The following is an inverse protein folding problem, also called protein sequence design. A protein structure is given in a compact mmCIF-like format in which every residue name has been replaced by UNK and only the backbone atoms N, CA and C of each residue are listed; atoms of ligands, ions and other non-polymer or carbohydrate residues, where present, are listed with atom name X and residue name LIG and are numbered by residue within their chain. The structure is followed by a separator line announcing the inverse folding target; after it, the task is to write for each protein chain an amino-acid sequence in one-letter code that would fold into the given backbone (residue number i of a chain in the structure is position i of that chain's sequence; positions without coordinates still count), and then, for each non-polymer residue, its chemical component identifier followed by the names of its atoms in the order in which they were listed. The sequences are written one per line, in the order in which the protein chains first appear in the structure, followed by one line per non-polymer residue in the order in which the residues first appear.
data_IF_351414179030
#
_entry.id   IF_351414179030
#
_cell.length_a   1.000
_cell.length_b   1.000
_cell.length_c   1.000
_cell.angle_alpha   90.00
_cell.angle_beta   90.00
_cell.angle_gamma   90.00
#
_symmetry.space_group_name_H-M   'P 1'
#
loop_
_entity.id
_entity.type
_entity.pdbx_description
1 polymer ?
#
# COMPACT_ATOMS: atom_id res chain seq x y z
N UNK A 1 9.36 -10.00 27.20
CA UNK A 1 8.46 -9.81 26.71
C UNK A 1 7.58 -10.35 26.01
N UNK A 2 6.96 -11.02 25.37
CA UNK A 2 6.36 -11.98 24.70
C UNK A 2 6.36 -11.90 23.11
N UNK A 3 6.82 -12.49 22.13
CA UNK A 3 7.12 -12.28 21.11
C UNK A 3 6.18 -11.33 20.20
N UNK A 4 5.00 -11.77 20.58
CA UNK A 4 3.32 -11.75 19.84
C UNK A 4 3.07 -10.08 19.94
N UNK A 5 3.74 -9.23 21.03
CA UNK A 5 3.38 -7.74 21.36
C UNK A 5 4.37 -6.88 20.64
N UNK A 6 5.41 -7.87 19.81
CA UNK A 6 5.92 -7.02 18.82
C UNK A 6 5.57 -7.08 17.81
N UNK A 7 3.88 -7.52 17.39
CA UNK A 7 3.27 -6.98 16.23
C UNK A 7 1.98 -6.14 16.28
N UNK A 8 2.22 -6.15 18.34
CA UNK A 8 0.87 -5.27 18.22
C UNK A 8 0.72 -4.17 17.62
N UNK A 9 -0.56 -3.44 17.23
CA UNK A 9 -0.15 -1.96 16.82
C UNK A 9 -1.27 -1.19 17.66
N UNK A 10 -1.82 -1.65 19.02
CA UNK A 10 -2.28 -0.73 19.90
C UNK A 10 -1.95 0.68 20.21
N UNK A 11 -2.81 1.60 20.05
CA UNK A 11 -2.21 3.22 20.28
C UNK A 11 -1.48 3.56 19.20
N UNK A 12 -1.85 2.62 17.78
CA UNK A 12 -0.76 3.19 16.43
C UNK A 12 -2.07 3.91 15.48
N UNK A 13 -2.17 4.96 15.02
CA UNK A 13 -2.41 5.53 14.29
C UNK A 13 -2.11 5.03 12.27
N UNK A 14 -3.12 4.57 11.74
CA UNK A 14 -2.26 4.17 10.60
C UNK A 14 -3.20 5.30 9.54
N UNK A 15 -2.48 5.23 8.42
CA UNK A 15 -3.23 5.78 7.24
C UNK A 15 -3.32 5.10 6.13
N UNK A 16 -3.93 4.50 5.43
CA UNK A 16 -3.84 3.76 4.59
C UNK A 16 -4.70 4.23 3.07
N UNK A 17 -4.38 4.50 1.87
CA UNK A 17 -4.47 5.19 0.95
C UNK A 17 -5.00 3.90 -0.20
N UNK A 18 -5.78 4.04 -0.87
CA UNK A 18 -6.95 2.78 -1.96
C UNK A 18 -7.30 1.82 -0.89
N UNK A 19 -8.15 2.22 0.29
CA UNK A 19 -8.53 1.85 1.24
C UNK A 19 -10.11 1.21 0.80
N UNK A 20 -10.69 1.79 -0.07
CA UNK A 20 -12.34 1.28 -0.44
C UNK A 20 -12.24 0.04 -1.41
N UNK A 21 -11.01 -0.53 -1.40
CA UNK A 21 -11.22 -2.40 -2.02
C UNK A 21 -9.75 -2.95 -2.02
N UNK A 22 -9.77 -4.14 -2.34
CA UNK A 22 -8.69 -5.04 -2.61
C UNK A 22 -7.65 -4.72 -1.60
N UNK A 23 -6.20 -4.78 -1.68
CA UNK A 23 -5.46 -4.44 -0.95
C UNK A 23 -5.32 -3.79 0.29
N UNK A 24 -5.53 -2.20 -0.51
CA UNK A 24 -5.09 -1.28 0.85
C UNK A 24 -6.11 -1.32 1.54
N UNK A 25 -7.79 -2.05 1.34
CA UNK A 25 -8.96 -2.32 2.25
C UNK A 25 -8.50 -3.66 3.28
N UNK A 26 -7.64 -4.28 3.06
CA UNK A 26 -7.38 -5.52 3.47
C UNK A 26 -6.21 -5.28 4.39
N UNK A 27 -5.33 -4.53 4.03
CA UNK A 27 -4.50 -4.47 5.20
C UNK A 27 -4.91 -3.36 5.91
N UNK A 28 -5.83 -2.20 5.97
CA UNK A 28 -6.48 -1.64 6.76
C UNK A 28 -7.58 -2.08 8.19
N UNK A 29 -8.04 -3.30 7.08
CA UNK A 29 -8.77 -4.66 8.28
C UNK A 29 -7.61 -4.76 9.25
N UNK A 30 -6.37 -5.38 8.67
CA UNK A 30 -5.56 -6.56 9.40
C UNK A 30 -5.18 -5.55 10.53
N UNK A 31 -4.89 -4.07 10.48
CA UNK A 31 -4.39 -2.81 11.00
C UNK A 31 -5.26 -2.85 12.25
N UNK A 32 -6.30 -2.51 12.20
CA UNK A 32 -7.47 -2.38 13.10
C UNK A 32 -7.73 -3.82 14.18
N UNK A 33 -7.56 -4.40 13.76
CA UNK A 33 -7.72 -5.90 13.72
C UNK A 33 -5.75 -6.23 15.16
N UNK A 34 -5.37 -5.61 14.65
CA UNK A 34 -3.98 -5.59 15.10
C UNK A 34 -3.92 -4.31 15.99
N UNK A 35 -4.39 -3.68 16.88
CA UNK A 35 -5.45 -2.84 17.60
C UNK A 35 -5.00 -1.20 17.36
N UNK A 36 -4.61 -1.06 15.80
CA UNK A 36 -4.50 0.54 15.20
C UNK A 36 -5.82 1.18 15.40
N UNK A 37 -6.00 2.25 15.25
CA UNK A 37 -7.03 3.38 14.61
C UNK A 37 -6.50 3.87 13.27
N UNK A 38 -7.48 3.91 12.12
CA UNK A 38 -7.19 3.27 10.84
C UNK A 38 -8.17 4.69 10.25
N UNK A 39 -7.14 5.46 9.46
CA UNK A 39 -7.57 6.73 8.24
C UNK A 39 -7.39 5.97 7.18
N UNK A 40 -8.83 5.46 6.43
CA UNK A 40 -8.77 5.32 5.26
C UNK A 40 -8.88 6.15 4.57
N UNK A 41 -8.30 6.09 3.02
CA UNK A 41 -8.12 6.99 2.01
C UNK A 41 -8.82 6.43 0.52
N UNK A 42 -9.32 6.91 0.11
CA UNK A 42 -9.80 6.88 -1.26
C UNK A 42 -10.81 7.78 -2.05
N UNK A 43 -10.55 7.73 -3.33
CA UNK A 43 -11.69 8.76 -4.33
C UNK A 43 -13.23 8.56 -4.18
N UNK A 44 -13.78 6.84 -3.88
CA UNK A 44 -14.75 6.18 -3.67
C UNK A 44 -15.58 6.29 -2.33
N UNK A 45 -16.39 7.26 -2.45
CA UNK A 45 -16.48 7.82 -0.76
C UNK A 45 -17.89 5.85 -0.37
N UNK A 46 -18.24 6.12 -0.98
CA UNK A 46 -19.73 4.95 -1.02
C UNK A 46 -19.04 3.83 -0.33
N UNK A 47 -17.82 2.94 -1.01
CA UNK A 47 -17.64 2.02 -0.47
C UNK A 47 -16.35 2.02 0.37
N UNK A 48 -15.67 3.62 0.60
CA UNK A 48 -14.65 3.61 1.62
C UNK A 48 -15.92 3.89 3.06
N UNK A 49 -16.95 4.47 2.71
CA UNK A 49 -18.00 4.53 4.36
C UNK A 49 -18.35 3.38 4.46
N UNK A 50 -18.66 2.06 3.29
CA UNK A 50 -19.03 0.98 3.84
C UNK A 50 -17.78 0.37 4.35
N UNK A 51 -16.48 0.47 4.10
CA UNK A 51 -15.30 -0.56 4.34
C UNK A 51 -14.77 0.19 5.94
N UNK A 52 -15.13 1.54 6.19
CA UNK A 52 -14.94 1.74 7.19
C UNK A 52 -16.17 1.33 8.69
N UNK A 53 -17.31 0.91 8.06
CA UNK A 53 -18.12 0.33 9.05
C UNK A 53 -18.05 -1.30 9.23
N UNK A 54 -17.59 -1.63 8.30
CA UNK A 54 -17.37 -2.96 8.57
C UNK A 54 -16.14 -2.93 9.68
N UNK A 55 -15.05 -2.59 9.73
CA UNK A 55 -14.04 -2.24 10.53
C UNK A 55 -14.40 -1.99 12.01
N UNK A 56 -15.47 -1.15 12.17
CA UNK A 56 -16.04 -0.75 13.21
C UNK A 56 -17.35 -1.39 13.80
N UNK A 57 -17.60 -2.11 13.09
CA UNK A 57 -18.79 -3.43 13.26
C UNK A 57 -18.14 -4.48 13.95
N UNK A 58 -16.44 -4.44 13.83
CA UNK A 58 -15.66 -5.48 14.30
C UNK A 58 -15.15 -5.52 15.22
N UNK A 59 -15.61 -3.97 16.44
CA UNK A 59 -14.84 -3.83 17.35
C UNK A 59 -13.27 -2.58 16.95
N UNK A 60 -13.51 -2.50 15.83
CA UNK A 60 -12.02 -1.55 15.44
C UNK A 60 -12.47 0.13 15.00
N UNK A 61 -11.08 0.48 15.21
CA UNK A 61 -11.13 1.92 15.37
C UNK A 61 -10.80 2.72 13.34
N UNK A 62 -12.01 2.73 12.91
CA UNK A 62 -11.90 3.55 11.53
C UNK A 62 -12.57 4.85 11.42
N UNK A 63 -12.27 6.10 10.44
CA UNK A 63 -12.34 6.55 9.90
C UNK A 63 -11.91 7.09 8.87
N UNK A 64 -12.61 8.14 7.96
CA UNK A 64 -12.34 8.23 6.33
C UNK A 64 -11.99 9.34 5.47
N UNK A 65 -11.15 9.47 5.07
CA UNK A 65 -11.07 10.74 4.08
C UNK A 65 -11.35 10.85 2.22
N UNK A 66 -12.35 11.11 1.75
CA UNK A 66 -12.17 11.07 0.31
C UNK A 66 -10.99 12.22 0.23
N UNK A 67 -10.15 11.41 -1.14
CA UNK A 67 -9.08 11.98 -1.52
C UNK A 67 -8.91 11.24 -3.36
N UNK A 68 -8.78 12.22 -3.64
CA UNK A 68 -8.00 12.43 -5.40
C UNK A 68 -6.72 12.19 -4.99
N UNK A 69 -5.99 11.48 -5.07
CA UNK A 69 -4.37 11.28 -5.19
C UNK A 69 -3.49 11.68 -6.04
N UNK A 70 -4.39 11.70 -7.36
CA UNK A 70 -3.92 12.86 -8.53
C UNK A 70 -3.92 13.93 -8.61
N UNK A 71 -4.63 14.74 -7.97
CA UNK A 71 -4.74 16.04 -7.44
C UNK A 71 -3.45 16.58 -6.08
N UNK A 72 -2.72 17.08 -6.54
CA UNK A 72 -2.05 17.82 -5.57
C UNK A 72 -2.10 18.58 -4.13
N UNK A 73 -3.47 19.33 -4.74
CA UNK A 73 -3.95 19.94 -3.63
C UNK A 73 -4.83 19.10 -2.63
N UNK A 74 -5.36 17.96 -3.28
CA UNK A 74 -6.53 17.32 -2.70
C UNK A 74 -5.55 15.92 -1.57
N UNK A 75 -4.25 16.18 -1.81
CA UNK A 75 -3.28 14.94 -1.00
C UNK A 75 -2.85 16.01 -0.13
N UNK A 76 -2.18 17.53 -0.51
CA UNK A 76 -1.84 18.05 0.68
C UNK A 76 -3.14 18.24 2.21
N UNK A 77 -4.60 18.53 1.38
CA UNK A 77 -5.63 18.68 2.69
C UNK A 77 -5.70 17.14 3.19
N UNK A 78 -5.70 16.17 2.56
CA UNK A 78 -5.69 14.71 3.26
C UNK A 78 -4.71 14.72 4.44
N UNK A 79 -3.80 15.01 4.26
CA UNK A 79 -1.91 15.36 4.75
C UNK A 79 -2.23 15.79 6.32
N UNK A 80 -3.11 17.59 5.97
CA UNK A 80 -3.55 17.85 6.98
C UNK A 80 -4.70 17.39 7.94
N UNK A 81 -5.63 16.89 7.22
CA UNK A 81 -7.00 16.74 7.94
C UNK A 81 -6.63 15.26 8.45
N UNK A 82 -5.72 14.49 8.41
CA UNK A 82 -5.44 13.16 8.87
C UNK A 82 -5.52 13.21 10.15
N UNK A 83 -4.63 14.13 10.88
CA UNK A 83 -4.93 13.32 12.47
C UNK A 83 -5.58 14.57 13.11
N UNK A 84 -6.92 15.13 12.20
CA UNK A 84 -8.11 15.29 13.63
C UNK A 84 -8.58 14.30 13.86
N UNK A 85 -8.60 12.84 13.14
CA UNK A 85 -9.19 11.78 13.75
C UNK A 85 -8.82 11.19 15.13
N UNK A 86 -7.52 10.55 14.88
CA UNK A 86 -7.24 9.81 16.05
C UNK A 86 -5.32 10.05 16.64
N UNK A 87 -5.31 11.50 15.73
CA UNK A 87 -3.87 12.06 15.96
C UNK A 87 -3.40 11.80 14.62
N UNK A 88 -1.77 12.08 15.22
CA UNK A 88 -0.73 12.29 13.81
C UNK A 88 -0.60 10.42 13.25
N UNK A 89 -0.89 9.96 11.97
CA UNK A 89 -0.43 9.33 11.40
C UNK A 89 1.04 8.57 11.91
N UNK A 90 1.17 7.36 12.46
CA UNK A 90 2.79 6.63 13.49
C UNK A 90 3.09 5.94 11.59
N UNK A 91 2.14 5.40 11.07
CA UNK A 91 1.98 4.53 10.13
C UNK A 91 1.18 4.84 9.03
N UNK A 92 2.34 4.90 7.50
CA UNK A 92 1.41 4.92 6.67
C UNK A 92 1.83 4.19 5.01
N UNK A 93 0.38 3.73 4.56
CA UNK A 93 0.14 2.58 3.42
C UNK A 93 -0.05 3.00 2.14
N UNK A 94 0.90 3.25 1.43
CA UNK A 94 0.63 3.80 -0.41
C UNK A 94 0.12 2.26 -0.92
N UNK A 95 -0.92 2.01 -0.73
CA UNK A 95 -1.72 1.21 -1.47
C UNK A 95 -3.02 1.32 -2.95
N UNK A 96 -2.89 2.82 -3.09
CA UNK A 96 -3.26 2.94 -4.43
C UNK A 96 -2.35 3.09 -5.49
N UNK A 97 -3.63 2.56 -6.34
CA UNK A 97 -2.58 2.45 -7.19
C UNK A 97 -3.79 2.34 -8.87
N UNK A 98 -3.48 2.51 -10.09
CA UNK A 98 -3.99 2.87 -11.38
C UNK A 98 -3.05 1.39 -12.41
N UNK A 99 -3.70 0.83 -13.25
CA UNK A 99 -2.92 0.27 -14.20
C UNK A 99 -3.88 0.53 -15.36
N UNK A 100 -2.97 1.79 -16.22
CA UNK A 100 -3.60 1.79 -17.64
C UNK A 100 -3.25 0.76 -18.49
N UNK A 101 -3.07 0.20 -19.53
CA UNK A 101 -3.24 -1.27 -19.87
C UNK A 101 -3.79 -0.80 -21.68
N UNK A 102 -2.31 -0.15 -22.51
CA UNK A 102 -2.57 -0.01 -24.02
C UNK A 102 -1.23 -0.77 -24.51
N UNK A 103 -0.86 -0.84 -25.37
CA UNK A 103 -0.06 -0.55 -26.47
C UNK A 103 0.79 0.55 -26.34
N UNK A 104 2.17 0.57 -26.41
CA UNK A 104 3.20 0.87 -25.98
C UNK A 104 2.57 1.91 -26.28
N UNK A 105 2.42 2.21 -28.05
CA UNK A 105 2.40 3.34 -29.28
C UNK A 105 0.88 3.81 -28.70
N UNK A 106 0.40 3.38 -28.41
CA UNK A 106 -1.03 4.13 -28.26
C UNK A 106 -1.34 4.73 -26.32
N UNK A 107 -0.03 4.65 -25.82
CA UNK A 107 -0.18 5.77 -24.74
C UNK A 107 0.19 7.15 -24.52
N UNK A 108 -0.50 8.05 -23.90
CA UNK A 108 -0.58 8.77 -24.06
C UNK A 108 0.05 9.75 -22.96
N UNK A 109 0.41 10.79 -23.19
CA UNK A 109 0.94 11.65 -21.98
C UNK A 109 0.37 11.65 -20.67
N UNK A 110 -0.63 12.31 -21.09
CA UNK A 110 -2.07 12.22 -20.12
C UNK A 110 -1.88 10.55 -19.11
N UNK A 111 -1.96 9.43 -19.77
CA UNK A 111 -2.02 8.06 -18.82
C UNK A 111 -0.63 7.60 -18.78
N UNK A 112 0.44 8.72 -19.04
CA UNK A 112 1.63 8.83 -18.24
C UNK A 112 1.30 9.02 -16.68
N UNK A 113 1.31 10.60 -17.01
CA UNK A 113 1.46 11.59 -16.31
C UNK A 113 -0.04 11.15 -15.14
N UNK A 114 -0.77 10.27 -15.10
CA UNK A 114 -1.65 9.80 -14.18
C UNK A 114 -1.52 8.97 -13.58
N UNK A 115 -0.98 7.65 -14.39
CA UNK A 115 0.10 6.64 -13.32
C UNK A 115 0.57 6.99 -12.83
N UNK A 116 1.66 7.72 -12.85
CA UNK A 116 2.79 8.52 -12.18
C UNK A 116 1.99 9.41 -10.99
N UNK A 117 1.29 10.19 -11.12
CA UNK A 117 1.27 10.69 -10.05
C UNK A 117 0.16 9.67 -9.31
N UNK A 118 -0.60 9.43 -8.93
CA UNK A 118 -0.75 8.51 -8.30
C UNK A 118 -0.20 7.03 -7.28
N UNK A 119 0.77 6.46 -8.18
CA UNK A 119 1.27 5.66 -8.31
C UNK A 119 2.39 5.54 -7.47
N UNK A 120 3.63 6.80 -8.22
CA UNK A 120 4.94 7.13 -7.62
C UNK A 120 4.58 8.57 -6.81
N UNK A 121 4.33 9.55 -7.22
CA UNK A 121 4.26 10.90 -6.02
C UNK A 121 3.24 10.81 -5.51
N UNK A 122 2.60 10.08 -4.75
CA UNK A 122 1.44 10.01 -3.82
C UNK A 122 2.22 9.45 -2.65
N UNK A 123 3.23 8.65 -3.37
CA UNK A 123 4.00 7.67 -2.67
C UNK A 123 5.06 8.45 -2.09
N UNK A 124 5.10 9.44 -2.75
CA UNK A 124 6.50 10.43 -2.07
C UNK A 124 6.10 11.75 -1.72
N UNK A 125 4.57 12.35 -1.91
CA UNK A 125 4.05 13.32 -1.16
C UNK A 125 4.03 13.40 0.21
N UNK A 126 2.63 12.13 0.53
CA UNK A 126 1.97 11.89 1.42
C UNK A 126 2.54 11.63 2.76
N UNK A 127 3.79 11.15 2.73
CA UNK A 127 4.50 10.47 3.57
C UNK A 127 5.63 11.55 4.05
N UNK A 128 6.00 12.50 2.89
CA UNK A 128 6.83 14.15 3.00
C UNK A 128 6.05 14.94 4.07
N UNK A 129 4.67 14.41 3.77
CA UNK A 129 3.76 15.94 4.85
C UNK A 129 3.87 15.19 6.14
N UNK A 130 3.93 13.90 5.82
CA UNK A 130 3.45 13.18 7.77
C UNK A 130 4.95 12.84 8.32
N UNK A 131 5.80 12.64 7.71
CA UNK A 131 7.11 12.54 8.40
C UNK A 131 7.86 13.48 9.32
N UNK A 132 7.16 14.66 9.59
CA UNK A 132 8.04 15.58 10.59
C UNK A 132 7.08 15.09 11.68
N UNK A 133 6.21 14.78 11.96
CA UNK A 133 5.48 14.54 13.37
C UNK A 133 6.24 12.25 13.81
N UNK A 134 6.21 11.95 13.00
CA UNK A 134 6.90 10.66 13.12
C UNK A 134 8.05 10.98 13.59
N UNK A 135 8.92 11.89 12.95
CA UNK A 135 10.45 12.48 13.78
C UNK A 135 10.42 12.94 14.75
N UNK A 136 9.28 13.51 14.84
CA UNK A 136 9.03 14.22 16.36
C UNK A 136 9.29 13.47 17.69
N UNK A 137 7.81 12.11 16.82
CA UNK A 137 8.23 11.02 17.47
C UNK A 137 9.56 10.24 17.97
N UNK A 138 10.01 9.87 16.87
CA UNK A 138 11.39 8.73 16.72
C UNK A 138 10.81 7.74 16.22
N UNK A 139 9.27 7.78 15.89
CA UNK A 139 9.16 6.44 15.79
C UNK A 139 8.04 6.73 14.25
N UNK A 140 8.38 5.89 13.34
CA UNK A 140 7.44 5.97 12.03
C UNK A 140 7.13 4.91 11.27
N UNK A 141 6.38 4.24 10.34
CA UNK A 141 6.79 2.78 9.30
C UNK A 141 6.38 3.48 8.28
N UNK A 142 6.71 3.51 6.86
CA UNK A 142 6.14 3.69 5.60
C UNK A 142 5.97 2.42 4.91
N UNK A 143 4.83 1.72 4.44
CA UNK A 143 4.53 0.42 3.78
C UNK A 143 4.40 0.92 2.77
N UNK A 144 4.91 0.69 1.40
CA UNK A 144 4.45 1.59 0.30
C UNK A 144 4.04 -0.27 -0.91
N UNK A 145 3.08 0.01 -1.72
CA UNK A 145 2.99 -1.05 -2.96
C UNK A 145 3.52 -1.29 -3.50
N UNK A 146 4.32 -2.06 -3.42
CA UNK A 146 5.24 -2.35 -5.18
C UNK A 146 4.16 -3.11 -6.11
N UNK A 147 5.25 -4.02 -6.98
CA UNK A 147 4.45 -4.68 -7.79
C UNK A 147 5.23 -6.21 -7.99
N UNK A 148 5.12 -7.46 -8.55
CA UNK A 148 6.05 -8.07 -9.68
C UNK A 148 6.51 -7.18 -10.57
N UNK A 149 5.40 -6.01 -10.99
CA UNK A 149 6.29 -5.55 -11.98
C UNK A 149 7.36 -4.07 -11.64
N UNK A 150 7.53 -4.49 -10.67
CA UNK A 150 8.99 -3.52 -10.39
C UNK A 150 10.14 -4.28 -10.75
N UNK A 151 10.27 -5.52 -11.23
CA UNK A 151 11.48 -6.17 -11.77
C UNK A 151 10.83 -7.14 -12.67
N UNK A 152 9.82 -6.69 -13.17
CA UNK A 152 9.46 -7.87 -14.28
C UNK A 152 8.79 -6.92 -15.35
N UNK A 153 8.60 -7.17 -16.34
CA UNK A 153 8.16 -6.29 -17.71
C UNK A 153 6.97 -7.42 -17.85
N UNK A 154 5.12 -6.68 -17.84
CA UNK A 154 4.06 -7.29 -18.26
C UNK A 154 3.37 -6.36 -19.66
N UNK A 155 3.10 -7.35 -20.35
CA UNK A 155 2.58 -6.56 -22.00
C UNK A 155 1.24 -5.44 -21.23
N UNK A 156 1.44 -5.15 -22.41
CA UNK A 156 0.50 -3.20 -22.10
C UNK A 156 0.78 -2.59 -21.08
N UNK A 157 1.26 -2.75 -19.77
CA UNK A 157 1.69 -1.88 -18.61
C UNK A 157 2.95 -0.98 -18.36
N UNK A 158 3.64 -0.01 -19.37
CA UNK A 158 4.61 0.47 -19.30
C UNK A 158 4.48 1.73 -18.21
N UNK A 159 3.81 2.29 -18.49
CA UNK A 159 3.91 3.69 -17.39
C UNK A 159 3.84 3.15 -15.74
N UNK A 160 2.92 1.68 -15.27
CA UNK A 160 2.52 1.00 -14.66
C UNK A 160 3.87 0.44 -13.74
N UNK A 161 4.48 -0.65 -14.76
CA UNK A 161 6.07 -0.72 -14.36
C UNK A 161 7.07 0.33 -13.83
N UNK A 162 7.45 1.34 -14.89
CA UNK A 162 8.19 1.97 -14.63
C UNK A 162 7.99 3.00 -12.88
N UNK A 163 6.50 3.05 -12.68
CA UNK A 163 5.95 3.78 -11.55
C UNK A 163 6.27 2.81 -10.25
N UNK A 164 5.96 1.49 -10.56
CA UNK A 164 6.07 0.07 -9.88
C UNK A 164 7.82 0.16 -9.31
N UNK A 165 8.90 0.19 -10.58
CA UNK A 165 10.17 0.21 -10.08
C UNK A 165 10.87 1.45 -9.11
N UNK A 166 10.10 2.80 -9.75
CA UNK A 166 9.93 3.99 -9.05
C UNK A 166 9.59 3.58 -7.51
N UNK A 167 8.50 2.93 -7.21
CA UNK A 167 8.45 3.10 -5.50
C UNK A 167 9.35 1.89 -5.14
N UNK A 168 9.46 0.93 -5.68
CA UNK A 168 11.07 -0.01 -4.93
C UNK A 168 12.02 1.06 -4.97
N UNK A 169 12.99 1.93 -5.78
CA UNK A 169 13.54 2.18 -5.88
C UNK A 169 13.45 3.98 -4.51
N UNK A 170 12.19 4.75 -4.53
CA UNK A 170 11.72 5.82 -3.41
C UNK A 170 11.54 4.80 -2.19
N UNK A 171 11.55 3.74 -2.27
CA UNK A 171 11.38 3.11 -0.94
C UNK A 171 12.55 2.87 -0.53
N UNK A 172 13.94 2.82 -0.86
CA UNK A 172 15.17 3.27 -0.67
C UNK A 172 15.43 4.48 0.00
N UNK A 173 15.37 5.35 -0.58
CA UNK A 173 15.74 6.72 -0.85
C UNK A 173 14.75 7.37 0.69
N UNK A 174 13.30 6.94 1.19
CA UNK A 174 12.67 6.94 1.97
C UNK A 174 13.60 6.58 3.47
N UNK A 175 13.72 5.16 3.05
CA UNK A 175 14.83 4.76 4.30
C UNK A 175 16.17 5.19 4.46
N UNK A 176 16.86 5.60 3.65
CA UNK A 176 17.96 6.55 3.17
C UNK A 176 17.86 7.68 3.97
N UNK A 177 16.88 8.97 4.17
CA UNK A 177 16.84 10.03 4.56
C UNK A 177 16.01 10.05 6.12
N UNK A 178 15.21 9.14 6.45
CA UNK A 178 14.44 8.88 7.51
C UNK A 178 14.36 8.10 8.59
N UNK A 179 15.23 6.64 8.41
CA UNK A 179 15.51 5.89 9.65
C UNK A 179 16.56 6.34 10.30
N UNK A 180 16.95 7.01 10.56
CA UNK A 180 18.25 7.81 11.35
C UNK A 180 16.95 8.35 12.34
N UNK A 181 15.83 8.60 12.24
CA UNK A 181 14.98 9.45 13.28
C UNK A 181 13.93 8.67 13.57
N UNK A 182 14.10 7.22 13.40
CA UNK A 182 13.62 6.03 13.92
C UNK A 182 12.23 5.91 12.96
N UNK A 183 12.68 6.33 11.97
CA UNK A 183 11.21 5.66 10.91
C UNK A 183 11.39 4.94 9.54
N UNK A 184 10.71 3.45 9.52
CA UNK A 184 11.78 2.83 8.38
C UNK A 184 10.37 2.82 7.61
N UNK A 185 10.98 2.37 6.16
CA UNK A 185 10.60 2.48 4.89
C UNK A 185 10.57 1.37 4.01
N UNK A 186 10.00 0.07 3.93
CA UNK A 186 9.66 -0.65 3.16
C UNK A 186 8.89 -1.20 2.47
N UNK A 187 8.73 -1.97 1.23
CA UNK A 187 7.82 -2.10 0.03
C UNK A 187 7.28 -3.64 0.24
N UNK A 188 5.97 -3.99 0.02
CA UNK A 188 5.58 -5.03 -0.30
C UNK A 188 5.64 -5.25 -2.05
N UNK A 189 5.74 -6.20 -2.16
CA UNK A 189 5.23 -6.72 -3.88
C UNK A 189 4.63 -7.33 -4.42
N UNK A 190 3.34 -7.15 -4.37
CA UNK A 190 2.21 -8.50 -4.41
C UNK A 190 2.64 -9.54 -5.90
N UNK A 191 2.37 -10.46 -6.08
CA UNK A 191 1.89 -11.64 -6.80
C UNK A 191 0.40 -10.79 -7.60
N UNK A 192 -0.12 -11.54 -7.95
CA UNK A 192 -1.70 -11.96 -8.30
C UNK A 192 -2.26 -12.06 -6.98
N UNK A 193 -3.32 -11.41 -6.68
CA UNK A 193 -4.34 -11.21 -5.99
C UNK A 193 -5.99 -10.90 -6.74
N UNK A 194 -6.93 -11.24 -6.65
CA UNK A 194 -8.08 -11.04 -6.64
C UNK A 194 -8.47 -9.65 -6.32
N UNK A 195 -8.47 -8.46 -6.83
CA UNK A 195 -8.93 -7.17 -6.80
C UNK A 195 -9.48 -6.61 -8.14
N UNK A 196 -9.74 -5.22 -7.99
CA UNK A 196 -10.56 -4.76 -8.57
C UNK A 196 -9.32 -4.24 -10.10
N UNK A 197 -7.80 -4.04 -9.70
CA UNK A 197 -6.93 -3.58 -10.76
C UNK A 197 -6.43 -4.84 -11.51
N UNK A 198 -6.92 -5.92 -10.68
CA UNK A 198 -6.37 -7.73 -11.36
C UNK A 198 -7.86 -8.07 -12.51
N UNK A 199 -8.85 -7.15 -12.17
CA UNK A 199 -9.72 -8.20 -12.36
C UNK A 199 -10.02 -8.52 -14.23
N UNK A 200 -9.09 -8.12 -15.18
CA UNK A 200 -9.11 -8.15 -16.66
C UNK A 200 -8.45 -9.37 -16.85
N UNK A 201 -7.82 -9.68 -15.43
CA UNK A 201 -7.13 -11.83 -15.16
C UNK A 201 -7.64 -12.35 -14.72
N UNK A 202 -8.34 -11.60 -13.31
CA UNK A 202 -9.31 -12.38 -12.92
C UNK A 202 -10.47 -13.12 -13.66
N UNK A 203 -11.09 -12.23 -13.96
CA UNK A 203 -12.45 -12.55 -15.10
C UNK A 203 -11.89 -13.12 -16.22
N UNK A 204 -10.58 -13.82 -16.65
CA UNK A 204 -10.23 -14.98 -17.10
C UNK A 204 -9.76 -15.94 -16.96
N UNK A 205 -10.15 -17.10 -16.52
CA UNK A 205 -9.94 -18.14 -16.08
C UNK A 205 -9.28 -18.63 -16.65
N UNK A 206 -8.15 -19.21 -17.62
CA UNK A 206 -7.17 -19.55 -18.44
C UNK A 206 -6.21 -18.82 -18.16
N UNK A 207 -6.03 -16.97 -18.21
CA UNK A 207 -5.19 -16.73 -17.57
C UNK A 207 -5.02 -16.48 -16.18
N UNK A 208 -6.07 -16.70 -14.99
CA UNK A 208 -5.77 -16.81 -14.12
C UNK A 208 -5.05 -17.82 -13.72
N UNK A 209 -5.54 -19.34 -14.11
CA UNK A 209 -4.68 -20.25 -13.73
C UNK A 209 -3.11 -20.49 -14.42
N UNK A 210 -2.99 -19.64 -15.42
CA UNK A 210 -1.50 -19.71 -16.10
C UNK A 210 -0.59 -18.50 -15.23
N UNK A 211 -1.33 -17.59 -14.49
CA UNK A 211 -0.69 -17.19 -13.11
C UNK A 211 -0.60 -18.21 -12.40
N UNK A 212 -1.26 -18.30 -11.18
CA UNK A 212 -0.86 -19.57 -10.41
C UNK A 212 -0.24 -20.62 -10.77
N UNK A 213 0.11 -21.23 -12.33
CA UNK A 213 1.25 -22.08 -12.51
C UNK A 213 2.44 -21.55 -12.72
N UNK A 214 2.68 -20.16 -12.73
CA UNK A 214 4.01 -19.66 -12.28
C UNK A 214 4.47 -19.37 -10.91
N UNK A 215 4.01 -19.84 -10.30
CA UNK A 215 3.87 -19.85 -8.41
C UNK A 215 4.31 -20.79 -8.41
N UNK A 216 5.42 -20.94 -7.48
CA UNK A 216 5.78 -22.32 -6.56
C UNK A 216 5.01 -23.00 -6.14
N UNK A 217 3.74 -22.00 -5.18
CA UNK A 217 3.22 -22.33 -4.37
C UNK A 217 1.63 -22.95 -5.34
N UNK A 218 2.23 -22.96 -6.37
CA UNK A 218 0.85 -23.50 -7.25
C UNK A 218 -0.51 -22.64 -7.29
N UNK A 219 -1.02 -21.36 -6.90
CA UNK A 219 -2.29 -20.62 -6.72
C UNK A 219 -1.59 -19.65 -6.65
N UNK A 220 -2.82 -18.58 -7.08
CA UNK A 220 -3.01 -17.17 -6.89
C UNK A 220 -2.89 -16.74 -5.03
N UNK A 221 -2.67 -15.70 -4.99
CA UNK A 221 -2.56 -15.09 -3.86
C UNK A 221 -4.12 -15.06 -3.79
N UNK A 222 -4.49 -15.23 -1.86
CA UNK A 222 -5.52 -14.44 -1.48
C UNK A 222 -5.06 -13.18 -0.59
N UNK A 223 -6.31 -12.50 -0.64
CA UNK A 223 -5.97 -10.69 0.48
C UNK A 223 -5.30 -11.35 1.77
N UNK A 224 -5.76 -12.22 2.57
CA UNK A 224 -5.50 -12.75 4.19
C UNK A 224 -3.74 -13.18 3.45
N UNK A 225 -3.11 -13.07 2.56
CA UNK A 225 -1.58 -13.91 2.40
C UNK A 225 -0.96 -12.31 2.74
N UNK A 226 -1.27 -11.49 2.64
CA UNK A 226 -0.65 -10.09 2.42
C UNK A 226 -0.55 -9.55 4.01
N UNK A 227 -1.84 -9.89 4.95
CA UNK A 227 -2.15 -9.14 6.17
C UNK A 227 -0.85 -9.51 7.45
N UNK A 228 -0.28 -10.55 7.58
CA UNK A 228 0.75 -10.82 8.10
C UNK A 228 2.11 -9.96 7.60
N UNK A 229 2.41 -9.65 6.81
CA UNK A 229 3.14 -8.83 5.78
C UNK A 229 3.33 -7.73 6.29
N UNK A 230 1.94 -7.15 6.21
CA UNK A 230 1.76 -6.19 6.35
C UNK A 230 1.58 -5.42 7.88
N UNK A 231 1.64 -6.48 8.78
CA UNK A 231 1.38 -5.81 9.97
C UNK A 231 3.03 -6.09 10.49
N UNK A 232 3.69 -7.13 9.85
CA UNK A 232 4.73 -6.96 10.51
C UNK A 232 6.05 -5.86 10.12
N UNK A 233 5.67 -5.24 8.89
CA UNK A 233 6.32 -4.35 8.25
C UNK A 233 5.98 -2.93 9.01
N UNK A 234 5.01 -2.65 9.53
CA UNK A 234 4.04 -1.64 10.39
C UNK A 234 4.40 -1.66 11.66
N UNK A 235 5.12 -2.82 12.29
CA UNK A 235 4.76 -3.28 13.62
C UNK A 235 6.65 -3.01 14.58
N UNK A 236 6.83 -3.08 15.53
CA UNK A 236 8.12 -3.24 16.19
C UNK A 236 9.05 -4.63 15.82
N UNK A 237 8.22 -5.39 15.63
CA UNK A 237 8.39 -6.77 14.68
C UNK A 237 9.93 -6.30 13.44
N UNK A 238 9.69 -5.07 13.00
CA UNK A 238 10.71 -5.28 11.49
C UNK A 238 11.47 -3.72 12.57
N UNK A 239 12.08 -3.24 13.23
CA UNK A 239 12.58 -2.13 14.05
C UNK A 239 13.92 -2.68 13.38
N UNK A 240 14.81 -3.30 12.96
CA UNK A 240 15.88 -3.41 11.90
C UNK A 240 15.44 -4.09 10.78
N UNK A 241 14.58 -3.64 10.06
CA UNK A 241 14.38 -3.84 8.71
C UNK A 241 14.41 -2.43 8.07
N UNK A 242 14.26 -2.16 6.87
CA UNK A 242 14.43 -0.48 6.61
C UNK A 242 14.67 -0.80 4.98
N UNK A 243 14.20 0.13 4.21
CA UNK A 243 14.88 0.13 2.82
C UNK A 243 14.21 -1.06 1.89
N UNK A 244 13.48 -2.34 2.09
CA UNK A 244 13.15 -3.28 1.60
C UNK A 244 12.08 -3.62 1.16
N UNK A 245 12.00 -4.75 -0.32
CA UNK A 245 10.98 -4.74 -0.73
C UNK A 245 10.68 -6.74 -0.80
N UNK A 246 9.46 -7.15 -0.01
CA UNK A 246 9.40 -8.33 0.61
C UNK A 246 8.41 -8.63 -0.81
N UNK A 247 8.78 -9.79 -1.24
CA UNK A 247 7.90 -10.03 -2.69
C UNK A 247 7.00 -10.98 -1.46
N UNK A 248 5.81 -11.17 -1.75
CA UNK A 248 4.23 -11.68 -1.52
C UNK A 248 3.40 -12.04 -2.71
N UNK A 249 4.33 -13.50 -3.38
CA UNK A 249 4.23 -13.39 -4.25
C UNK A 249 4.06 -15.10 -5.26
N UNK A 250 4.24 -15.95 -4.01
CA UNK A 250 4.16 -17.30 -3.92
C UNK A 250 5.46 -17.74 -4.38
N UNK A 251 6.29 -17.22 -4.56
CA UNK A 251 7.54 -17.48 -5.46
C UNK A 251 7.63 -17.61 -6.93
N UNK A 252 6.73 -16.30 -7.80
CA UNK A 252 6.59 -15.58 -9.24
C UNK A 252 7.78 -15.28 -9.35
N UNK A 253 8.23 -14.37 -8.65
CA UNK A 253 9.55 -13.87 -9.12
C UNK A 253 11.13 -14.18 -8.41
N UNK A 254 10.65 -15.74 -8.19
CA UNK A 254 12.15 -16.30 -7.55
C UNK A 254 12.60 -17.60 -8.27
N UNK A 255 11.78 -18.02 -9.82
CA UNK A 255 11.69 -18.73 -10.96
C UNK A 255 12.14 -17.48 -12.08
#
# INVERSE_FOLDING_TARGET
MSVLKLFDLSGKVALVTGASSGIGQAIAAAYAEAGAAVVMVARREAELKTAVQKIQAAGGKAACIRCDLAERKSLYACAEQAPEFFGAPDIVVNAAGINIRKPMLELTEEDWDRTLRINLDASFFLPQRLAPAMIAKGWGRIVNIASLQSVRAFGNSGPYGASKGGVMQLTRAQAEAWSKHGICANAIAPGFFATPLTAPVVNDPARWQAMAAKTFIGRNGALDDLRGTAIFLASHASDYITGQTIFVDGGFSAG
#
